data_IF_220412755824
#
_entry.id   IF_220412755824
#
_cell.length_a   1.000
_cell.length_b   1.000
_cell.length_c   1.000
_cell.angle_alpha   90.00
_cell.angle_beta   90.00
_cell.angle_gamma   90.00
#
_symmetry.space_group_name_H-M   'P 1'
#
loop_
_entity.id
_entity.type
_entity.pdbx_description
1 polymer ?
#
# COMPACT_ATOMS: atom_id res chain seq x y z
N UNK A 1 8.47 -8.23 27.38
CA UNK A 1 6.49 -8.47 27.56
C UNK A 1 6.72 -8.29 25.59
N UNK A 2 5.96 -9.57 25.49
CA UNK A 2 5.40 -9.72 24.01
C UNK A 2 4.02 -8.71 23.87
N UNK A 3 4.75 -7.48 22.98
CA UNK A 3 3.31 -6.45 22.97
C UNK A 3 2.06 -7.59 21.46
N UNK A 4 2.61 -8.17 20.98
CA UNK A 4 1.14 -9.09 20.33
C UNK A 4 0.70 -10.43 20.94
N UNK A 5 1.45 -10.37 21.67
CA UNK A 5 1.37 -12.58 22.43
C UNK A 5 1.92 -13.26 21.02
N UNK A 6 1.96 -13.20 19.76
CA UNK A 6 2.32 -14.43 19.10
C UNK A 6 3.41 -15.21 19.38
N UNK A 7 3.62 -16.06 19.11
CA UNK A 7 4.68 -17.14 19.04
C UNK A 7 5.28 -17.55 17.94
N UNK A 8 4.98 -17.15 16.86
CA UNK A 8 5.67 -17.39 15.89
C UNK A 8 4.95 -15.96 14.88
N UNK A 9 5.89 -16.07 13.77
CA UNK A 9 5.56 -15.03 12.07
C UNK A 9 4.07 -15.03 11.48
N UNK A 10 4.00 -17.04 11.84
CA UNK A 10 3.13 -17.28 10.75
C UNK A 10 1.55 -16.80 11.56
N UNK A 11 1.52 -16.82 12.98
CA UNK A 11 0.39 -16.82 13.51
C UNK A 11 -0.45 -15.32 13.33
N UNK A 12 0.36 -14.33 12.89
CA UNK A 12 -0.50 -12.80 12.55
C UNK A 12 -1.48 -13.97 11.20
N UNK A 13 -0.91 -14.56 9.83
CA UNK A 13 -1.55 -15.07 8.92
C UNK A 13 -2.71 -15.67 9.53
N UNK A 14 -2.45 -16.54 10.41
CA UNK A 14 -3.26 -17.53 10.81
C UNK A 14 -4.55 -16.50 11.44
N UNK A 15 -4.49 -15.49 11.77
CA UNK A 15 -5.50 -15.14 13.06
C UNK A 15 -6.25 -13.65 11.60
N UNK A 16 -5.66 -13.63 10.97
CA UNK A 16 -5.70 -12.76 9.46
C UNK A 16 -6.99 -13.79 9.10
N UNK A 17 -6.52 -15.12 8.76
CA UNK A 17 -7.26 -15.78 7.95
C UNK A 17 -8.88 -15.91 8.96
N UNK A 18 -8.94 -16.03 10.11
CA UNK A 18 -9.75 -16.36 11.16
C UNK A 18 -10.54 -15.18 11.09
N UNK A 19 -10.60 -14.07 10.66
CA UNK A 19 -10.80 -13.15 10.75
C UNK A 19 -11.66 -12.82 9.21
N UNK A 20 -11.15 -12.85 8.38
CA UNK A 20 -11.52 -12.98 6.92
C UNK A 20 -12.53 -13.79 6.88
N UNK A 21 -12.39 -15.28 7.28
CA UNK A 21 -13.36 -16.19 7.54
C UNK A 21 -15.02 -15.56 7.99
N UNK A 22 -14.63 -15.17 9.07
CA UNK A 22 -15.71 -14.84 9.81
C UNK A 22 -16.83 -13.73 8.81
N UNK A 23 -15.61 -12.65 8.75
CA UNK A 23 -16.17 -11.41 8.40
C UNK A 23 -16.74 -12.20 6.70
N UNK A 24 -16.81 -13.22 5.74
CA UNK A 24 -17.10 -13.34 4.74
C UNK A 24 -16.13 -12.44 3.57
N UNK A 25 -15.05 -12.14 4.05
CA UNK A 25 -14.05 -11.61 2.39
C UNK A 25 -13.18 -12.37 2.40
N UNK A 26 -12.67 -11.93 1.30
CA UNK A 26 -11.41 -13.05 0.30
C UNK A 26 -9.84 -12.38 1.35
N UNK A 27 -9.30 -13.80 2.22
CA UNK A 27 -8.42 -13.63 2.39
C UNK A 27 -6.90 -12.76 1.84
N UNK A 28 -6.27 -12.09 2.34
CA UNK A 28 -5.17 -11.33 1.96
C UNK A 28 -3.61 -11.62 2.97
N UNK A 29 -2.59 -12.27 2.96
CA UNK A 29 -1.67 -12.46 3.74
C UNK A 29 -1.06 -10.93 4.36
N UNK A 30 -0.62 -10.96 5.26
CA UNK A 30 -0.08 -9.83 6.37
C UNK A 30 0.60 -8.78 5.34
N UNK A 31 1.42 -9.11 4.84
CA UNK A 31 2.58 -8.60 3.61
C UNK A 31 2.12 -7.60 2.74
N UNK A 32 0.66 -8.41 2.14
CA UNK A 32 -0.34 -7.33 1.52
C UNK A 32 -0.98 -6.52 2.13
N UNK A 33 -1.78 -6.87 3.13
CA UNK A 33 -2.90 -5.71 3.64
C UNK A 33 -1.64 -5.00 4.56
N UNK A 34 -0.50 -5.31 4.89
CA UNK A 34 0.70 -4.69 5.54
C UNK A 34 1.31 -3.37 4.71
N UNK A 35 2.73 -4.31 4.25
CA UNK A 35 3.59 -3.00 3.50
C UNK A 35 2.91 -2.72 2.36
N UNK A 36 2.53 -3.79 1.42
CA UNK A 36 2.17 -3.20 0.34
C UNK A 36 0.93 -2.11 0.38
N UNK A 37 -0.08 -2.39 1.24
CA UNK A 37 -1.08 -1.28 1.17
C UNK A 37 -0.40 0.00 2.04
N UNK A 38 0.36 -0.38 2.88
CA UNK A 38 0.90 1.19 3.47
C UNK A 38 2.07 2.13 2.59
N UNK A 39 2.44 1.48 1.89
CA UNK A 39 3.34 2.52 1.00
C UNK A 39 2.48 2.65 -0.26
N UNK A 40 1.72 2.10 -0.86
CA UNK A 40 0.55 2.56 -2.12
C UNK A 40 -0.51 3.63 -1.18
N UNK A 41 -0.55 3.36 -0.08
CA UNK A 41 -1.85 4.63 0.06
C UNK A 41 -0.94 5.73 0.73
N UNK A 42 0.33 5.64 1.06
CA UNK A 42 1.31 7.10 0.96
C UNK A 42 1.14 7.74 -0.64
N UNK A 43 1.60 6.99 -1.03
CA UNK A 43 1.40 7.29 -2.96
C UNK A 43 0.47 8.25 -3.11
N UNK A 44 -0.75 7.43 -2.64
CA UNK A 44 -2.10 8.09 -3.33
C UNK A 44 -2.57 9.33 -2.18
N UNK A 45 -1.92 9.62 -1.29
CA UNK A 45 -2.02 10.77 -0.42
C UNK A 45 -1.01 11.44 -0.78
N UNK A 46 -0.29 11.24 -1.48
CA UNK A 46 0.93 12.29 -2.20
C UNK A 46 2.17 12.73 -1.19
N UNK A 47 2.04 12.00 -0.70
CA UNK A 47 3.38 11.44 0.33
C UNK A 47 4.64 11.77 -0.53
N UNK A 48 5.99 12.37 -0.23
CA UNK A 48 6.80 11.80 -1.11
C UNK A 48 7.76 10.39 -1.31
N UNK A 49 8.59 9.92 -2.31
CA UNK A 49 8.82 8.89 -2.22
C UNK A 49 9.92 8.36 -1.19
N UNK A 50 10.85 9.68 -0.40
CA UNK A 50 11.74 9.72 0.31
C UNK A 50 11.02 9.47 1.63
N UNK A 51 9.90 10.33 2.01
CA UNK A 51 9.39 10.21 3.20
C UNK A 51 9.17 9.02 3.53
N UNK A 52 7.71 8.24 2.45
CA UNK A 52 7.47 7.32 2.55
C UNK A 52 8.14 5.94 2.88
N UNK A 53 9.81 6.21 2.26
CA UNK A 53 10.71 5.22 2.32
C UNK A 53 11.40 5.54 3.43
N UNK A 54 11.51 6.52 4.50
CA UNK A 54 12.16 6.51 5.64
C UNK A 54 11.13 6.01 6.68
N UNK A 55 9.61 6.41 6.01
CA UNK A 55 8.58 6.06 7.01
C UNK A 55 8.51 4.35 7.53
N UNK A 56 8.59 3.71 6.70
CA UNK A 56 8.60 2.07 6.16
C UNK A 56 9.68 1.04 6.29
N UNK A 57 11.03 2.25 6.66
CA UNK A 57 12.09 1.58 7.04
C UNK A 57 12.49 0.69 5.55
N UNK A 58 12.53 1.48 4.24
CA UNK A 58 12.84 0.79 3.07
C UNK A 58 14.06 1.38 2.76
N UNK A 59 15.36 0.56 2.25
CA UNK A 59 16.36 1.41 1.94
C UNK A 59 16.89 1.42 0.33
N UNK A 60 15.98 0.86 -0.74
CA UNK A 60 16.38 0.91 -1.44
C UNK A 60 14.86 1.33 -2.66
N UNK A 61 15.35 2.29 -3.14
CA UNK A 61 13.92 2.85 -4.36
C UNK A 61 13.39 2.10 -5.65
N UNK A 62 14.03 1.28 -5.63
CA UNK A 62 13.92 -0.06 -6.89
C UNK A 62 13.09 -1.13 -6.40
N UNK A 63 13.46 -1.33 -4.52
CA UNK A 63 12.64 -2.43 -4.13
C UNK A 63 11.36 -1.51 -3.71
N UNK A 64 11.15 -0.49 -3.15
CA UNK A 64 10.17 -0.11 -3.14
C UNK A 64 9.16 0.42 -3.81
N UNK A 65 9.37 1.09 -5.12
CA UNK A 65 8.54 1.17 -6.31
C UNK A 65 8.19 -0.49 -6.92
N UNK A 66 9.21 -1.54 -7.24
CA UNK A 66 9.10 -2.24 -7.82
C UNK A 66 8.09 -3.63 -7.20
N UNK A 67 8.57 -3.74 -5.76
CA UNK A 67 7.55 -4.60 -4.62
C UNK A 67 6.35 -4.26 -3.77
N UNK A 68 6.46 -2.71 -3.87
CA UNK A 68 5.62 -2.34 -2.29
C UNK A 68 4.03 -1.74 -2.73
N UNK A 69 4.81 -0.56 -4.39
CA UNK A 69 3.85 0.13 -4.77
C UNK A 69 2.86 -0.19 -5.74
N UNK A 70 1.69 0.07 -5.79
CA UNK A 70 0.94 -0.74 -6.93
C UNK A 70 -0.34 0.26 -7.51
N UNK A 71 0.09 0.97 -8.43
CA UNK A 71 -0.91 2.10 -9.24
C UNK A 71 -1.98 1.26 -10.05
N UNK A 72 -3.11 1.33 -9.65
CA UNK A 72 -4.74 0.75 -10.57
C UNK A 72 -4.58 1.66 -11.67
N UNK A 73 -5.08 1.45 -13.09
CA UNK A 73 -5.60 2.07 -13.85
C UNK A 73 -4.75 3.13 -14.42
N UNK A 74 -3.73 3.27 -14.27
CA UNK A 74 -2.44 4.42 -14.59
C UNK A 74 -2.44 5.39 -15.46
N UNK A 75 -3.51 4.65 -17.17
CA UNK A 75 -3.42 5.47 -17.80
C UNK A 75 -4.69 6.30 -17.55
N UNK A 76 -5.69 5.82 -16.96
CA UNK A 76 -6.56 6.66 -16.76
C UNK A 76 -6.15 7.51 -15.95
N UNK A 77 -5.84 7.76 -15.09
CA UNK A 77 -5.41 8.54 -13.61
C UNK A 77 -4.70 9.50 -14.17
N UNK A 78 -3.53 9.07 -15.16
CA UNK A 78 -2.53 9.93 -16.00
C UNK A 78 -3.50 11.26 -17.15
N UNK A 79 -4.67 10.49 -17.77
CA UNK A 79 -5.23 11.33 -18.58
C UNK A 79 -6.20 11.77 -17.72
N UNK A 80 -7.24 11.51 -17.04
CA UNK A 80 -7.68 12.30 -15.94
C UNK A 80 -6.92 13.77 -15.29
N UNK A 81 -6.02 14.09 -15.09
CA UNK A 81 -5.00 14.59 -14.58
C UNK A 81 -4.55 15.61 -15.91
N UNK A 82 -4.30 14.99 -17.24
CA UNK A 82 -3.83 16.10 -18.19
C UNK A 82 -5.27 16.54 -18.67
N UNK A 83 -6.35 15.93 -18.56
CA UNK A 83 -7.95 16.86 -18.69
C UNK A 83 -7.31 18.05 -17.87
N UNK A 84 -7.42 17.94 -16.59
CA UNK A 84 -7.72 18.91 -15.61
C UNK A 84 -6.83 19.52 -15.42
N UNK A 85 -5.24 19.98 -16.31
CA UNK A 85 -4.29 20.93 -16.70
C UNK A 85 -4.86 21.77 -17.39
N UNK A 86 -5.29 21.07 -18.54
CA UNK A 86 -5.82 21.91 -19.83
C UNK A 86 -6.85 22.55 -19.75
N UNK A 87 -7.84 22.01 -18.70
CA UNK A 87 -8.66 23.13 -18.53
C UNK A 87 -8.31 24.47 -17.37
N UNK A 88 -7.44 24.30 -16.77
CA UNK A 88 -6.90 25.40 -16.17
C UNK A 88 -6.24 26.20 -17.06
N UNK A 89 -5.48 26.01 -18.23
CA UNK A 89 -5.09 26.74 -18.72
C UNK A 89 -5.99 27.11 -20.39
N UNK A 90 -7.34 27.06 -20.29
CA UNK A 90 -8.38 27.34 -21.12
C UNK A 90 -9.28 29.01 -20.52
N UNK A 91 -9.25 29.09 -19.15
CA UNK A 91 -9.76 30.45 -18.61
C UNK A 91 -9.03 31.36 -18.40
#
# INVERSE_FOLDING_TARGET
MRVFRFTNRHSVNERIRAVCRRAKIKYKPSHAIGRRKFATSLMAMGVDVKTAMDAGGWVSASVFLGTYVFTKNAGRVVSEKFNMLRYDEAV
#
